data_IF_193510248193
#
_entry.id   IF_193510248193
#
_cell.length_a   1.000
_cell.length_b   1.000
_cell.length_c   1.000
_cell.angle_alpha   90.00
_cell.angle_beta   90.00
_cell.angle_gamma   90.00
#
_symmetry.space_group_name_H-M   'P 1'
#
loop_
_entity.id
_entity.type
_entity.pdbx_description
1 polymer ?
#
# COMPACT_ATOMS: atom_id res chain seq x y z
N UNK A 1 17.28 24.94 19.08
CA UNK A 1 16.44 24.19 19.17
C UNK A 1 15.61 22.89 18.07
N UNK A 2 15.75 21.88 17.74
CA UNK A 2 15.13 21.41 16.49
C UNK A 2 13.24 21.78 16.76
N UNK A 3 13.34 22.53 15.96
CA UNK A 3 11.98 23.28 15.62
C UNK A 3 11.21 22.38 13.85
N UNK A 4 10.24 21.26 14.18
CA UNK A 4 9.16 20.53 12.98
C UNK A 4 7.70 20.88 12.96
N UNK A 5 7.90 21.73 11.63
CA UNK A 5 6.51 22.31 11.48
C UNK A 5 5.61 21.09 10.36
N UNK A 6 4.10 20.91 10.92
CA UNK A 6 3.56 20.10 9.75
C UNK A 6 2.19 20.92 9.39
N UNK A 7 2.04 20.35 8.10
CA UNK A 7 0.37 21.10 8.09
C UNK A 7 -0.10 19.83 6.86
N UNK A 8 -1.11 19.83 7.05
CA UNK A 8 -2.26 18.82 6.49
C UNK A 8 -2.32 19.07 5.00
N UNK A 9 -2.48 18.50 4.33
CA UNK A 9 -2.67 18.59 2.34
C UNK A 9 -3.47 18.21 2.19
N UNK A 10 -4.38 18.18 1.38
CA UNK A 10 -5.79 17.64 0.58
C UNK A 10 -5.85 18.15 -0.62
N UNK A 11 -6.14 17.51 -1.64
CA UNK A 11 -6.32 17.54 -2.98
C UNK A 11 -6.64 16.80 -4.28
N UNK A 12 -6.55 16.97 -5.52
CA UNK A 12 -6.64 16.10 -6.50
C UNK A 12 -5.09 15.60 -7.18
N UNK A 13 -4.86 14.38 -7.54
CA UNK A 13 -4.02 13.69 -7.89
C UNK A 13 -4.07 12.86 -8.78
N UNK A 14 -2.95 12.85 -9.82
CA UNK A 14 -3.18 11.51 -11.34
C UNK A 14 -3.53 9.90 -10.69
N UNK A 15 -2.93 9.83 -9.23
CA UNK A 15 -2.70 8.34 -9.03
C UNK A 15 -4.07 8.43 -7.80
N UNK A 16 -4.99 7.46 -8.53
CA UNK A 16 -5.76 7.24 -7.51
C UNK A 16 -5.57 6.15 -6.25
N UNK A 17 -4.92 5.27 -6.27
CA UNK A 17 -4.18 4.40 -5.45
C UNK A 17 -3.49 4.18 -4.58
N UNK A 18 -2.58 5.30 -4.45
CA UNK A 18 -1.53 5.26 -4.00
C UNK A 18 -1.64 4.88 -2.30
N UNK A 19 -0.40 4.99 -1.81
CA UNK A 19 -1.09 4.17 -0.13
C UNK A 19 0.05 4.41 0.67
N UNK A 20 0.23 5.58 1.89
CA UNK A 20 1.50 5.66 2.26
C UNK A 20 2.85 6.22 1.64
N UNK A 21 2.57 6.77 0.46
CA UNK A 21 4.16 7.32 0.18
C UNK A 21 4.28 8.24 0.45
N UNK A 22 5.58 8.63 0.43
CA UNK A 22 6.26 9.52 0.94
C UNK A 22 7.51 10.00 -0.17
N UNK A 23 7.50 12.01 -0.23
CA UNK A 23 8.07 12.12 -1.50
C UNK A 23 8.71 13.48 -0.82
N UNK A 24 10.27 13.85 -0.59
CA UNK A 24 11.20 14.67 -0.53
C UNK A 24 11.58 14.16 0.60
N UNK A 25 12.73 15.17 1.22
CA UNK A 25 13.89 14.76 2.20
C UNK A 25 13.65 15.12 3.68
N UNK A 26 14.79 15.07 4.45
CA UNK A 26 15.04 15.06 6.05
C UNK A 26 14.23 16.55 6.40
N UNK A 27 14.78 17.62 5.44
CA UNK A 27 14.34 18.42 5.78
C UNK A 27 13.19 19.24 5.25
N UNK A 28 12.30 18.44 4.58
CA UNK A 28 10.85 18.75 4.09
C UNK A 28 10.54 17.35 3.16
N UNK A 29 8.99 16.95 4.04
CA UNK A 29 8.51 15.82 3.07
C UNK A 29 7.15 16.15 3.10
N UNK A 30 6.21 15.51 2.26
CA UNK A 30 4.71 15.30 2.00
C UNK A 30 4.78 14.07 1.88
N UNK A 31 4.19 12.92 2.78
CA UNK A 31 3.75 11.78 2.91
C UNK A 31 1.59 11.90 2.94
N UNK A 32 1.30 11.04 2.41
CA UNK A 32 0.21 10.85 2.21
C UNK A 32 -0.34 9.55 1.75
N UNK A 33 -1.69 8.95 1.22
CA UNK A 33 -2.15 8.55 0.79
C UNK A 33 -3.78 9.21 -0.43
N UNK A 34 -4.25 8.37 -1.32
CA UNK A 34 -4.60 8.58 -2.62
C UNK A 34 -5.67 7.93 -2.61
N UNK A 35 -7.02 8.50 -2.86
CA UNK A 35 -8.21 7.51 -2.81
C UNK A 35 -9.03 7.50 -4.74
N UNK A 36 -9.73 7.11 -5.13
CA UNK A 36 -10.64 7.29 -6.15
C UNK A 36 -12.14 7.48 -5.83
N UNK A 37 -12.85 8.30 -6.37
CA UNK A 37 -14.04 9.44 -6.50
C UNK A 37 -14.26 10.78 -5.87
N UNK A 38 -15.37 11.07 -5.77
CA UNK A 38 -15.62 12.35 -5.29
C UNK A 38 -15.21 12.54 -3.84
N UNK A 39 -14.57 13.95 -3.78
CA UNK A 39 -14.10 14.01 -2.00
C UNK A 39 -14.11 12.70 -0.97
N UNK A 40 -13.31 11.73 -1.56
CA UNK A 40 -13.01 10.24 -1.19
C UNK A 40 -11.74 10.69 -0.03
N UNK A 41 -11.32 12.16 -0.01
CA UNK A 41 -10.01 11.82 0.75
C UNK A 41 -10.05 12.74 2.27
N UNK A 42 -11.74 12.68 2.58
CA UNK A 42 -12.51 12.63 4.07
C UNK A 42 -11.46 12.13 5.04
N UNK A 43 -11.30 10.45 5.10
CA UNK A 43 -10.24 10.55 6.24
C UNK A 43 -9.40 8.99 5.47
N UNK A 44 -8.14 9.38 5.54
CA UNK A 44 -6.96 8.34 4.64
C UNK A 44 -6.20 7.97 6.02
N UNK A 45 -6.46 7.77 7.05
CA UNK A 45 -5.05 7.82 8.06
C UNK A 45 -5.02 6.30 8.20
N UNK A 46 -6.04 5.39 8.06
CA UNK A 46 -6.50 3.89 8.29
C UNK A 46 -5.93 3.61 6.87
N UNK A 47 -5.54 3.63 5.63
CA UNK A 47 -5.74 3.37 4.58
C UNK A 47 -4.15 2.37 3.98
N UNK A 48 -4.47 0.99 4.30
CA UNK A 48 -3.48 0.23 3.80
C UNK A 48 -3.48 -0.31 2.63
N UNK A 49 -2.63 -0.64 2.30
CA UNK A 49 -1.86 -1.53 0.93
C UNK A 49 -3.13 -2.45 0.83
N UNK A 50 -3.19 -3.44 1.65
CA UNK A 50 -4.44 -4.71 1.34
C UNK A 50 -5.56 -4.16 1.68
N UNK A 51 -6.58 -4.95 0.83
CA UNK A 51 -8.01 -4.63 1.32
C UNK A 51 -8.00 -5.43 2.91
N UNK A 52 -8.94 -4.91 3.73
CA UNK A 52 -9.13 -5.29 4.88
C UNK A 52 -9.56 -6.54 5.10
N UNK A 53 -10.04 -7.24 3.78
CA UNK A 53 -10.82 -8.58 3.78
C UNK A 53 -9.61 -9.12 2.78
N UNK A 54 -8.63 -9.34 3.24
CA UNK A 54 -7.48 -10.43 3.13
C UNK A 54 -8.17 -11.71 3.14
N UNK A 55 -8.41 -12.18 2.11
CA UNK A 55 -9.27 -14.25 2.28
C UNK A 55 -7.98 -14.86 3.75
N UNK A 56 -8.42 -15.22 4.57
CA UNK A 56 -7.41 -15.97 5.38
C UNK A 56 -7.03 -17.16 4.55
N UNK A 57 -5.96 -17.11 4.50
CA UNK A 57 -4.68 -17.87 4.05
C UNK A 57 -5.50 -19.53 4.41
N UNK A 58 -6.55 -20.16 4.02
CA UNK A 58 -6.72 -21.74 4.28
C UNK A 58 -5.14 -22.19 4.12
N UNK A 59 -4.98 -23.57 5.10
CA UNK A 59 -4.08 -23.83 5.21
C UNK A 59 -4.63 -25.10 4.15
N UNK A 60 -4.00 -25.63 2.95
CA UNK A 60 -4.06 -26.10 1.98
C UNK A 60 -4.03 -27.63 3.60
N UNK A 61 -5.23 -28.88 3.03
CA UNK A 61 -4.72 -29.84 3.91
C UNK A 61 -3.56 -30.07 3.39
N UNK A 62 -2.52 -30.70 4.91
CA UNK A 62 -1.26 -31.09 4.74
C UNK A 62 -1.21 -32.50 3.21
N UNK A 63 -0.49 -32.47 2.28
CA UNK A 63 -0.85 -33.22 1.09
C UNK A 63 -1.18 -32.27 0.31
N UNK A 64 -1.15 -31.16 -0.27
CA UNK A 64 -1.34 -30.29 -1.15
C UNK A 64 -0.28 -29.50 -1.58
N UNK A 65 0.78 -29.40 -1.09
CA UNK A 65 1.92 -28.56 -1.67
C UNK A 65 1.77 -28.70 -3.27
N UNK A 66 1.62 -27.59 -3.88
CA UNK A 66 1.97 -27.31 -5.22
C UNK A 66 3.42 -28.03 -5.70
N UNK A 67 3.55 -29.09 -5.90
CA UNK A 67 5.18 -30.43 -6.06
C UNK A 67 5.85 -29.18 -7.31
N UNK A 68 6.21 -28.28 -6.86
CA UNK A 68 7.43 -27.11 -7.62
C UNK A 68 7.34 -28.57 -9.07
N UNK A 69 6.88 -27.87 -9.57
CA UNK A 69 7.16 -29.04 -11.62
C UNK A 69 8.54 -29.38 -11.93
N UNK A 70 9.16 -30.28 -11.94
CA UNK A 70 10.49 -30.34 -11.88
C UNK A 70 10.80 -29.78 -13.21
N UNK A 71 12.05 -28.76 -13.31
CA UNK A 71 12.43 -27.92 -14.55
C UNK A 71 13.32 -29.28 -15.46
N UNK A 72 12.45 -29.42 -16.27
CA UNK A 72 12.96 -31.11 -17.14
C UNK A 72 13.96 -29.92 -18.36
N UNK A 73 14.86 -29.73 -17.57
CA UNK A 73 16.16 -29.29 -18.18
C UNK A 73 16.56 -30.41 -19.37
N UNK A 74 15.74 -30.86 -20.35
CA UNK A 74 16.02 -31.40 -20.92
C UNK A 74 17.01 -31.06 -22.81
N UNK A 75 18.36 -31.92 -22.22
CA UNK A 75 19.57 -31.74 -23.34
C UNK A 75 20.86 -30.94 -23.28
#
# INVERSE_FOLDING_TARGET
>A
GNLTWWREVRGCVPDGGCTQERRGDEAASLSGSCCHGDLCNGDLTNKTFFSPDLPRLELLPHGHAPTAAPNNVTR
#
